data_IF_666603765858
#
_entry.id   IF_666603765858
#
_cell.length_a   1.000
_cell.length_b   1.000
_cell.length_c   1.000
_cell.angle_alpha   90.00
_cell.angle_beta   90.00
_cell.angle_gamma   90.00
#
_symmetry.space_group_name_H-M   'P 1'
#
loop_
_entity.id
_entity.type
_entity.pdbx_description
1 polymer ?
#
# COMPACT_ATOMS: atom_id res chain seq x y z
N UNK A 1 13.91 17.63 8.79
CA UNK A 1 14.20 18.94 8.60
C UNK A 1 15.30 19.40 7.49
N UNK A 2 16.18 20.18 7.95
CA UNK A 2 17.17 20.27 8.02
C UNK A 2 18.27 19.58 7.08
N UNK A 3 18.28 18.15 6.93
CA UNK A 3 19.27 17.04 6.26
C UNK A 3 18.43 17.08 5.14
N UNK A 4 17.25 17.05 4.89
CA UNK A 4 16.20 16.83 3.85
C UNK A 4 16.28 17.45 2.67
N UNK A 5 16.58 19.30 3.56
CA UNK A 5 16.63 20.77 2.28
C UNK A 5 18.07 20.44 1.59
N UNK A 6 18.97 20.00 2.27
CA UNK A 6 20.46 20.11 1.54
C UNK A 6 20.00 18.90 -0.11
N UNK A 7 19.51 18.08 0.36
CA UNK A 7 18.97 16.70 -0.58
C UNK A 7 18.29 17.22 -1.78
N UNK A 8 17.00 17.95 -1.23
CA UNK A 8 16.35 18.11 -2.35
C UNK A 8 16.79 19.73 -2.91
N UNK A 9 17.93 20.01 -2.52
CA UNK A 9 18.02 21.86 -2.81
C UNK A 9 19.42 20.94 -4.11
N UNK A 10 19.86 19.76 -4.21
CA UNK A 10 20.57 18.64 -5.18
C UNK A 10 19.56 18.56 -6.35
N UNK A 11 18.66 18.13 -5.76
CA UNK A 11 17.66 17.29 -6.98
C UNK A 11 16.35 18.59 -7.38
N UNK A 12 15.93 19.56 -6.65
CA UNK A 12 15.63 20.87 -7.11
C UNK A 12 16.64 20.98 -8.41
N UNK A 13 17.33 21.56 -8.57
CA UNK A 13 18.44 21.93 -9.37
C UNK A 13 18.89 20.88 -10.48
N UNK A 14 18.33 19.54 -10.70
CA UNK A 14 18.32 19.04 -11.64
C UNK A 14 17.01 18.83 -11.94
N UNK A 15 16.71 18.89 -13.70
CA UNK A 15 15.37 19.20 -14.12
C UNK A 15 14.26 17.50 -14.19
N UNK A 16 14.49 16.71 -12.91
CA UNK A 16 14.55 15.44 -12.76
C UNK A 16 12.82 15.70 -11.97
N UNK A 17 11.80 14.63 -13.07
CA UNK A 17 10.46 14.99 -12.09
C UNK A 17 10.93 14.41 -10.07
N UNK A 18 9.92 14.62 -9.17
CA UNK A 18 10.12 14.33 -8.23
C UNK A 18 8.93 13.49 -7.44
N UNK A 19 9.39 12.30 -6.70
CA UNK A 19 7.91 11.46 -6.27
C UNK A 19 8.16 11.48 -5.19
N UNK A 20 7.89 11.93 -4.26
CA UNK A 20 7.70 11.95 -2.82
C UNK A 20 7.51 11.43 -1.96
N UNK A 21 7.86 10.10 -0.86
CA UNK A 21 7.08 9.52 -0.14
C UNK A 21 7.07 10.02 1.22
N UNK A 22 5.68 10.27 1.68
CA UNK A 22 5.53 10.44 3.21
C UNK A 22 5.90 8.87 4.14
N UNK A 23 6.44 8.57 4.30
CA UNK A 23 6.89 7.14 5.05
C UNK A 23 6.37 7.77 6.58
N UNK A 24 5.79 7.22 6.64
CA UNK A 24 4.40 7.25 8.10
C UNK A 24 4.88 5.75 9.05
N UNK A 25 5.89 4.77 8.41
CA UNK A 25 6.46 3.38 8.68
C UNK A 25 7.62 3.30 9.00
N UNK A 26 7.88 1.97 9.79
CA UNK A 26 9.46 1.78 9.48
C UNK A 26 9.97 1.07 8.13
N UNK A 27 11.33 1.88 8.28
CA UNK A 27 12.16 1.21 6.71
C UNK A 27 12.86 0.15 7.00
N UNK A 28 12.63 -1.81 6.48
CA UNK A 28 12.67 -2.29 6.50
C UNK A 28 14.14 -2.89 5.55
N UNK A 29 14.51 -2.19 4.79
CA UNK A 29 15.51 -2.74 3.69
C UNK A 29 16.61 -1.29 3.76
N UNK A 30 17.72 -2.29 4.16
CA UNK A 30 19.28 -2.14 4.20
C UNK A 30 19.34 -0.79 4.95
N UNK A 31 18.76 -0.20 5.87
CA UNK A 31 18.43 0.91 6.95
C UNK A 31 17.43 0.79 7.95
N UNK A 32 17.68 0.65 8.95
CA UNK A 32 15.88 0.45 9.91
C UNK A 32 16.00 1.70 10.25
N UNK A 33 15.00 2.79 9.83
CA UNK A 33 15.11 3.82 10.27
C UNK A 33 13.29 3.19 11.08
N UNK A 34 13.15 3.26 12.13
CA UNK A 34 12.01 3.14 13.13
C UNK A 34 11.27 4.43 13.08
N UNK A 35 9.61 4.17 13.34
CA UNK A 35 8.92 5.19 13.73
C UNK A 35 9.89 6.48 15.03
N UNK A 36 9.20 7.36 15.14
CA UNK A 36 9.98 8.75 16.19
C UNK A 36 10.17 8.16 17.38
N UNK A 37 11.17 8.50 18.06
CA UNK A 37 11.17 7.85 19.55
C UNK A 37 9.95 8.38 20.60
N UNK A 38 9.57 9.32 20.46
CA UNK A 38 8.42 9.52 20.99
C UNK A 38 7.19 8.87 20.98
N UNK A 39 6.84 8.47 19.70
CA UNK A 39 5.99 7.67 19.28
C UNK A 39 6.17 5.97 19.93
N UNK A 40 7.33 5.53 19.72
CA UNK A 40 7.84 4.33 20.25
C UNK A 40 7.59 3.98 21.52
N UNK A 41 7.76 5.43 23.06
CA UNK A 41 7.48 5.71 23.91
C UNK A 41 6.11 5.67 24.06
N UNK A 42 5.29 5.92 23.22
CA UNK A 42 3.77 5.95 23.69
C UNK A 42 3.25 4.41 23.35
N UNK A 43 3.92 3.40 22.43
CA UNK A 43 3.54 2.37 21.76
C UNK A 43 4.64 1.13 22.82
N UNK A 44 5.33 1.84 24.16
CA UNK A 44 5.65 1.12 25.22
C UNK A 44 5.05 1.25 26.28
N UNK A 45 4.32 2.32 26.96
CA UNK A 45 2.99 2.23 27.26
C UNK A 45 1.72 1.85 26.99
N UNK A 46 1.50 1.50 26.03
CA UNK A 46 -0.05 0.58 25.38
C UNK A 46 0.39 -0.02 24.11
N UNK A 47 1.11 -0.89 24.21
CA UNK A 47 1.80 -2.15 22.72
C UNK A 47 0.42 -2.63 21.96
N UNK A 48 -0.92 -1.79 22.36
CA UNK A 48 -2.50 -2.15 21.51
C UNK A 48 -2.06 -0.96 20.94
N UNK A 49 -1.11 0.37 20.69
CA UNK A 49 -1.02 1.23 19.17
C UNK A 49 -0.72 0.63 18.38
N UNK A 50 0.08 -0.50 18.02
CA UNK A 50 0.64 -1.02 16.77
C UNK A 50 -0.18 -2.90 15.90
N UNK A 51 0.08 -2.97 15.25
CA UNK A 51 -1.11 -4.16 14.57
C UNK A 51 -0.39 -5.35 15.47
N UNK A 52 -1.47 -6.30 15.71
CA UNK A 52 -1.62 -7.85 16.33
C UNK A 52 -1.80 -8.57 15.98
N UNK A 53 -1.16 -9.57 16.05
CA UNK A 53 -1.78 -11.09 15.42
C UNK A 53 -2.08 -11.78 16.54
N UNK A 54 -2.75 -12.90 16.12
CA UNK A 54 -3.69 -14.13 16.82
C UNK A 54 -3.37 -14.38 18.20
N UNK A 55 -1.73 -14.59 17.54
CA UNK A 55 -0.89 -15.09 19.07
C UNK A 55 -0.06 -14.03 19.83
N UNK A 56 -0.65 -12.44 19.52
CA UNK A 56 -0.49 -11.38 20.28
C UNK A 56 0.95 -11.21 19.77
N UNK A 57 1.56 -11.20 18.80
CA UNK A 57 2.78 -10.54 18.59
C UNK A 57 2.55 -9.14 18.13
N UNK A 58 3.54 -8.23 18.61
CA UNK A 58 3.35 -6.75 17.66
C UNK A 58 4.01 -6.70 16.94
N UNK A 59 3.51 -5.72 15.65
CA UNK A 59 4.16 -4.90 14.81
C UNK A 59 4.42 -3.38 15.06
N UNK A 60 5.57 -3.42 15.23
CA UNK A 60 5.80 -2.04 15.49
C UNK A 60 6.32 -0.82 13.99
N UNK A 61 6.05 -1.67 13.35
CA UNK A 61 6.27 -0.88 11.88
C UNK A 61 5.68 0.31 11.31
N UNK A 62 4.02 0.41 11.94
CA UNK A 62 2.71 1.15 11.52
C UNK A 62 1.87 1.49 13.05
N UNK A 63 1.50 2.00 12.98
CA UNK A 63 0.00 2.10 14.30
C UNK A 63 -1.14 1.73 13.82
N UNK A 64 -1.45 1.06 14.60
CA UNK A 64 -2.94 0.57 14.12
C UNK A 64 -4.05 1.35 13.78
N UNK A 65 -4.67 1.11 12.78
CA UNK A 65 -5.90 1.87 12.69
C UNK A 65 -6.63 1.59 13.28
N UNK A 66 -7.00 1.04 14.07
CA UNK A 66 -7.87 0.90 15.18
C UNK A 66 -7.78 2.05 16.32
N UNK A 67 -6.61 2.94 15.94
CA UNK A 67 -6.00 4.11 16.72
C UNK A 67 -6.61 5.17 15.91
N UNK A 68 -7.39 5.63 14.99
CA UNK A 68 -6.71 6.47 13.64
C UNK A 68 -7.80 7.90 14.30
N UNK A 69 -8.19 7.73 15.22
CA UNK A 69 -9.75 8.44 15.70
C UNK A 69 -9.39 8.77 17.11
N UNK A 70 -8.17 8.17 18.23
CA UNK A 70 -8.39 8.02 19.56
C UNK A 70 -7.12 9.46 19.61
N UNK A 71 -7.66 10.12 20.77
CA UNK A 71 -6.25 10.73 21.20
C UNK A 71 -5.19 10.22 21.96
N UNK A 72 -3.99 9.04 21.15
CA UNK A 72 -3.60 8.49 21.99
C UNK A 72 -1.97 8.77 21.87
N UNK A 73 -1.78 9.64 20.89
CA UNK A 73 -0.05 9.68 20.76
C UNK A 73 -0.10 11.50 21.04
N UNK A 74 0.09 11.48 22.70
CA UNK A 74 0.29 12.90 22.91
C UNK A 74 -0.84 13.81 23.57
N UNK A 75 -1.66 12.69 23.41
CA UNK A 75 -3.16 13.72 23.09
C UNK A 75 -3.34 14.22 21.97
N UNK A 76 -2.88 13.71 20.55
CA UNK A 76 -3.26 13.75 19.60
C UNK A 76 -3.57 12.37 19.10
N UNK A 77 -4.53 12.50 17.70
CA UNK A 77 -4.58 11.65 16.79
C UNK A 77 -3.87 10.88 16.00
N UNK A 78 -3.61 9.54 15.73
CA UNK A 78 -2.90 9.30 14.48
C UNK A 78 -2.91 10.18 13.33
N UNK A 79 -4.31 10.21 12.48
CA UNK A 79 -4.87 11.17 11.39
C UNK A 79 -4.21 12.92 11.93
N UNK A 80 -4.52 12.94 13.11
CA UNK A 80 -4.00 14.27 13.40
C UNK A 80 -2.23 14.57 13.30
N UNK A 81 -1.82 13.76 13.67
CA UNK A 81 -0.31 13.50 14.03
C UNK A 81 0.47 13.74 12.19
N UNK A 82 -0.47 12.71 11.45
CA UNK A 82 -0.37 12.40 10.36
C UNK A 82 -0.38 13.56 9.05
N UNK A 83 -1.61 14.58 9.71
CA UNK A 83 -1.93 15.70 9.06
C UNK A 83 -0.84 16.90 9.56
N UNK A 84 -0.51 16.67 10.39
CA UNK A 84 0.72 18.05 10.94
C UNK A 84 1.79 17.93 10.55
N UNK A 85 2.72 16.44 10.13
CA UNK A 85 3.75 16.30 9.45
C UNK A 85 3.55 16.68 7.96
N UNK A 86 2.23 16.03 7.65
CA UNK A 86 2.17 16.90 6.00
C UNK A 86 2.19 18.16 6.20
N UNK A 87 1.43 19.11 7.00
CA UNK A 87 1.24 20.65 6.78
C UNK A 87 2.68 21.37 7.13
N UNK A 88 3.50 20.83 7.78
CA UNK A 88 4.63 21.66 8.38
C UNK A 88 5.83 20.62 6.66
N UNK A 89 5.56 19.84 6.09
CA UNK A 89 5.98 19.84 4.73
C UNK A 89 5.58 20.74 4.08
N UNK A 90 4.34 20.75 3.39
CA UNK A 90 3.31 22.01 2.72
C UNK A 90 4.16 22.97 3.25
N UNK A 91 3.86 23.57 4.26
CA UNK A 91 5.05 24.40 4.29
C UNK A 91 6.33 25.35 4.70
N UNK A 92 6.86 23.83 4.99
CA UNK A 92 8.39 24.57 4.30
C UNK A 92 8.79 24.10 3.17
N UNK A 93 8.43 24.03 2.40
CA UNK A 93 8.35 23.62 0.79
C UNK A 93 7.86 24.09 0.06
N UNK A 94 6.73 24.96 0.46
CA UNK A 94 5.43 25.71 -0.08
C UNK A 94 6.26 26.48 -1.43
N UNK A 95 7.39 26.77 -1.81
CA UNK A 95 7.90 28.00 -2.93
C UNK A 95 8.14 26.67 -4.27
N UNK A 96 8.47 25.60 -3.73
CA UNK A 96 8.71 24.45 -4.39
C UNK A 96 7.69 23.94 -5.14
N UNK A 97 6.76 23.66 -4.10
CA UNK A 97 5.44 23.07 -4.54
C UNK A 97 4.63 23.65 -5.76
N UNK A 98 4.50 22.81 -7.01
CA UNK A 98 4.01 23.54 -8.03
C UNK A 98 4.91 24.23 -8.95
N UNK A 99 5.86 25.14 -8.43
CA UNK A 99 6.68 26.03 -9.26
C UNK A 99 8.43 25.55 -9.06
N UNK A 100 8.29 24.55 -9.28
CA UNK A 100 10.21 23.89 -9.77
C UNK A 100 10.26 24.16 -11.17
N UNK A 101 9.14 23.88 -11.86
CA UNK A 101 9.32 24.14 -13.36
C UNK A 101 8.04 24.60 -13.84
N UNK A 102 8.32 26.06 -13.71
CA UNK A 102 7.59 27.15 -14.46
C UNK A 102 8.57 27.89 -14.93
N UNK A 103 9.61 28.39 -14.72
CA UNK A 103 10.58 28.98 -15.24
C UNK A 103 11.74 28.96 -16.44
N UNK A 104 11.77 27.53 -16.52
CA UNK A 104 12.60 27.06 -17.75
C UNK A 104 12.33 27.17 -18.96
N UNK A 105 11.11 27.12 -19.08
CA UNK A 105 10.54 26.67 -20.77
C UNK A 105 9.12 27.27 -21.17
N UNK A 106 9.39 28.73 -21.16
CA UNK A 106 8.99 29.52 -21.58
C UNK A 106 9.34 30.03 -23.32
N UNK A 107 9.94 29.02 -23.64
CA UNK A 107 10.48 29.42 -25.22
C UNK A 107 10.64 27.87 -25.77
N UNK A 108 9.56 27.26 -26.28
CA UNK A 108 9.57 26.18 -27.37
C UNK A 108 8.13 25.20 -27.29
N UNK A 109 7.17 25.49 -27.82
CA UNK A 109 6.26 24.74 -28.58
C UNK A 109 5.28 24.23 -27.36
N UNK A 110 4.18 24.79 -27.52
CA UNK A 110 2.71 23.49 -27.31
C UNK A 110 3.06 22.16 -26.85
N UNK A 111 2.43 21.35 -25.38
CA UNK A 111 2.43 20.20 -24.97
C UNK A 111 3.47 19.90 -24.35
N UNK A 112 3.84 20.17 -23.24
CA UNK A 112 4.53 19.87 -22.17
C UNK A 112 3.59 19.88 -21.07
N UNK A 113 3.37 19.11 -20.39
CA UNK A 113 2.48 19.13 -18.81
C UNK A 113 3.78 19.72 -18.14
N UNK A 114 3.41 20.58 -17.15
CA UNK A 114 4.54 20.85 -15.70
C UNK A 114 4.84 19.91 -14.98
N UNK A 115 6.16 19.47 -14.68
CA UNK A 115 6.77 18.25 -13.91
C UNK A 115 5.98 18.25 -13.06
N UNK A 116 5.02 17.29 -12.91
CA UNK A 116 4.44 17.12 -12.01
C UNK A 116 4.73 16.34 -10.24
N UNK A 117 5.23 17.40 -9.14
CA UNK A 117 5.50 16.73 -8.94
C UNK A 117 4.83 15.82 -7.99
N UNK A 118 4.97 14.59 -7.74
CA UNK A 118 4.27 13.46 -7.02
C UNK A 118 4.42 13.49 -5.89
N UNK A 119 3.17 13.39 -5.03
CA UNK A 119 3.53 13.26 -3.03
C UNK A 119 2.49 12.08 -3.02
N UNK A 120 3.36 10.77 -2.82
CA UNK A 120 2.97 9.82 -2.37
C UNK A 120 2.67 9.53 -0.45
N UNK A 121 1.49 9.42 -0.46
CA UNK A 121 0.83 9.54 0.98
C UNK A 121 0.90 8.04 1.70
N UNK A 122 2.15 7.47 2.55
CA UNK A 122 1.96 6.43 3.05
C UNK A 122 1.09 5.88 3.65
N UNK A 123 -0.14 5.16 4.03
CA UNK A 123 -1.31 4.40 4.60
C UNK A 123 -1.05 2.98 5.04
N UNK A 124 -0.05 2.50 5.93
CA UNK A 124 0.55 1.49 5.77
C UNK A 124 2.12 0.89 6.16
N UNK A 125 2.30 -0.37 6.52
CA UNK A 125 3.88 -0.88 6.28
C UNK A 125 4.32 -0.43 5.31
N UNK A 126 5.44 -0.59 4.91
CA UNK A 126 6.12 0.15 3.42
C UNK A 126 5.49 1.05 2.44
N UNK A 127 4.33 1.58 3.24
CA UNK A 127 3.77 2.93 2.58
C UNK A 127 2.57 2.00 2.11
N UNK A 128 2.83 1.72 1.65
CA UNK A 128 1.10 0.42 1.10
C UNK A 128 -0.45 0.63 2.19
N UNK A 129 -1.47 0.47 1.67
CA UNK A 129 -2.72 0.13 2.30
C UNK A 129 -2.65 -0.90 2.26
N UNK A 130 -2.47 -1.31 3.23
CA UNK A 130 -2.22 -3.14 3.85
C UNK A 130 -2.12 -2.88 5.16
N UNK A 131 -2.68 -4.50 5.80
CA UNK A 131 -2.24 -4.92 7.30
C UNK A 131 -0.59 -5.37 6.84
N UNK A 132 0.00 -5.61 8.05
CA UNK A 132 1.43 -6.19 7.67
C UNK A 132 1.34 -8.02 8.18
N UNK A 133 0.32 -8.39 6.88
CA UNK A 133 0.19 -9.92 7.19
C UNK A 133 1.17 -10.83 6.98
N UNK A 134 2.01 -10.50 6.35
CA UNK A 134 3.39 -10.99 6.06
C UNK A 134 4.63 -10.87 6.53
N UNK A 135 4.65 -10.51 7.66
CA UNK A 135 6.12 -9.93 8.28
C UNK A 135 7.42 -11.28 7.99
N UNK A 136 8.27 -10.75 7.03
CA UNK A 136 9.04 -11.10 6.73
C UNK A 136 10.78 -11.23 7.64
N UNK A 137 10.51 -10.24 8.64
CA UNK A 137 11.34 -9.90 9.96
C UNK A 137 11.22 -11.06 10.73
N UNK A 138 12.27 -11.90 10.96
CA UNK A 138 12.60 -12.80 11.91
C UNK A 138 12.15 -14.14 11.47
N UNK A 139 11.98 -14.50 10.69
CA UNK A 139 11.62 -15.18 9.79
C UNK A 139 10.12 -15.68 10.00
N UNK A 140 9.02 -14.91 10.48
CA UNK A 140 7.76 -15.18 10.70
C UNK A 140 6.83 -15.70 9.57
N UNK A 141 7.24 -14.80 8.79
CA UNK A 141 6.46 -15.41 7.42
C UNK A 141 7.22 -15.51 6.37
N UNK A 142 7.02 -16.58 5.55
CA UNK A 142 8.00 -17.05 4.31
C UNK A 142 7.35 -17.36 3.03
N UNK A 143 7.40 -16.98 2.01
CA UNK A 143 6.53 -17.10 0.54
C UNK A 143 6.47 -18.13 0.53
N UNK A 144 5.39 -18.72 -0.01
CA UNK A 144 3.99 -18.15 -0.63
C UNK A 144 3.07 -18.50 0.32
N UNK A 145 3.67 -18.13 2.23
CA UNK A 145 2.74 -18.41 2.74
C UNK A 145 1.15 -17.45 2.93
N UNK A 146 0.30 -18.00 2.97
CA UNK A 146 -1.23 -17.38 3.58
C UNK A 146 -1.30 -16.05 4.40
N UNK A 147 0.03 -15.76 5.31
CA UNK A 147 -0.26 -14.88 5.97
C UNK A 147 -1.46 -14.94 7.50
N UNK A 148 -1.16 -13.77 7.95
CA UNK A 148 -1.98 -13.94 9.04
C UNK A 148 -2.94 -12.69 9.33
N UNK A 149 -4.35 -12.67 9.50
CA UNK A 149 -5.17 -11.33 10.24
C UNK A 149 -4.48 -10.67 11.53
N UNK A 150 -4.44 -9.38 11.29
CA UNK A 150 -3.64 -8.43 11.64
C UNK A 150 -4.60 -7.37 13.04
N UNK A 151 -5.51 -8.20 13.02
CA UNK A 151 -6.74 -7.26 13.68
C UNK A 151 -6.70 -7.84 15.44
N UNK A 152 -6.31 -8.06 15.99
CA UNK A 152 -6.24 -8.61 17.81
C UNK A 152 -5.66 -7.72 18.52
N UNK A 153 -5.14 -6.32 18.32
CA UNK A 153 -5.40 -5.07 18.93
C UNK A 153 -6.64 -5.02 19.57
N UNK A 154 -6.17 -4.15 21.25
CA UNK A 154 -7.85 -4.27 22.17
C UNK A 154 -8.53 -2.99 20.93
N UNK A 155 -8.30 -2.24 20.31
CA UNK A 155 -9.21 -0.96 19.55
C UNK A 155 -9.44 -1.64 18.31
N UNK A 156 -9.06 -2.58 17.62
CA UNK A 156 -9.92 -3.25 16.36
C UNK A 156 -11.09 -4.57 17.22
N UNK A 157 -10.32 -5.05 18.07
CA UNK A 157 -11.28 -5.90 19.08
C UNK A 157 -12.62 -5.07 19.22
N UNK A 158 -12.76 -4.44 20.08
CA UNK A 158 -13.84 -3.22 20.51
C UNK A 158 -14.02 -3.28 19.31
N UNK A 159 -13.90 -2.86 18.16
CA UNK A 159 -14.52 -2.30 16.66
C UNK A 159 -15.18 -3.50 16.73
N UNK A 160 -14.18 -4.72 16.29
CA UNK A 160 -15.10 -5.82 15.51
C UNK A 160 -16.26 -6.67 16.28
N UNK A 161 -16.18 -5.91 17.37
CA UNK A 161 -17.46 -6.92 18.97
C UNK A 161 -18.16 -5.55 18.52
N UNK A 162 -18.33 -4.00 18.61
CA UNK A 162 -19.67 -3.31 18.13
C UNK A 162 -20.37 -3.88 17.19
N UNK A 163 -19.60 -4.09 16.04
CA UNK A 163 -19.98 -4.28 14.62
C UNK A 163 -20.96 -5.76 14.73
N UNK A 164 -20.73 -6.43 15.37
CA UNK A 164 -21.13 -7.34 15.26
C UNK A 164 -22.64 -7.62 16.26
N UNK A 165 -22.42 -6.96 17.60
CA UNK A 165 -23.53 -5.97 18.15
C UNK A 165 -24.71 -5.48 17.30
N UNK A 166 -24.48 -4.61 16.31
CA UNK A 166 -24.99 -3.96 15.85
C UNK A 166 -25.62 -4.47 14.42
N UNK A 167 -25.44 -5.81 14.15
CA UNK A 167 -26.19 -7.04 13.57
C UNK A 167 -27.15 -7.66 14.68
N UNK A 168 -26.86 -7.84 16.07
CA UNK A 168 -27.35 -8.59 16.81
C UNK A 168 -26.34 -10.10 16.50
N UNK A 169 -25.92 -10.24 15.91
CA UNK A 169 -24.51 -11.07 15.74
C UNK A 169 -23.66 -11.22 16.79
N UNK A 170 -23.94 -11.02 17.87
CA UNK A 170 -22.44 -10.86 19.23
C UNK A 170 -21.43 -12.11 19.64
N UNK A 171 -21.61 -13.31 19.15
CA UNK A 171 -20.73 -14.27 18.79
C UNK A 171 -19.54 -13.96 17.74
N UNK A 172 -20.34 -13.60 16.47
CA UNK A 172 -19.25 -13.19 15.48
C UNK A 172 -18.21 -12.51 15.96
N UNK A 173 -18.45 -11.14 16.79
CA UNK A 173 -17.40 -9.78 17.51
C UNK A 173 -16.36 -10.67 18.35
N UNK A 174 -16.49 -12.07 19.24
CA UNK A 174 -15.88 -12.32 20.11
C UNK A 174 -13.93 -12.28 19.56
N UNK A 175 -14.37 -12.95 18.19
CA UNK A 175 -12.56 -12.71 18.21
C UNK A 175 -12.41 -13.08 16.65
N UNK A 176 -11.37 -12.82 16.03
CA UNK A 176 -11.26 -13.20 14.55
C UNK A 176 -11.38 -14.53 14.13
N UNK A 177 -11.31 -15.36 12.72
CA UNK A 177 -11.50 -16.22 12.54
C UNK A 177 -10.19 -17.57 13.36
N UNK A 178 -11.25 -18.42 14.15
CA UNK A 178 -10.44 -19.60 14.73
C UNK A 178 -9.68 -20.42 14.18
N UNK A 179 -10.12 -20.47 12.83
CA UNK A 179 -9.40 -21.54 11.83
C UNK A 179 -8.99 -20.90 10.47
N UNK A 180 -8.25 -19.95 10.86
CA UNK A 180 -7.56 -19.17 9.63
C UNK A 180 -6.04 -19.74 9.87
N UNK A 181 -5.77 -20.48 10.73
CA UNK A 181 -4.48 -21.07 10.12
C UNK A 181 -3.29 -20.11 10.86
N UNK A 182 -2.05 -20.44 10.48
CA UNK A 182 -0.91 -19.04 10.65
C UNK A 182 -0.35 -19.05 9.61
N UNK A 183 0.80 -17.71 9.63
CA UNK A 183 1.15 -17.34 8.47
C UNK A 183 1.91 -18.40 7.49
N UNK A 184 2.65 -19.35 7.28
CA UNK A 184 3.02 -20.65 6.33
C UNK A 184 2.49 -21.58 6.10
N UNK A 185 1.03 -21.44 6.35
CA UNK A 185 0.72 -22.98 5.83
C UNK A 185 -0.24 -22.27 4.16
N UNK A 186 -0.90 -22.84 3.90
CA UNK A 186 -1.35 -22.77 2.46
C UNK A 186 -2.81 -22.82 2.68
N UNK A 187 -3.99 -22.12 1.55
CA UNK A 187 -5.20 -22.37 1.80
C UNK A 187 -6.07 -23.16 2.32
N UNK A 188 -6.02 -24.62 1.86
CA UNK A 188 -6.22 -26.00 1.62
C UNK A 188 -6.00 -26.87 3.24
N UNK A 189 -4.73 -26.07 3.88
CA UNK A 189 -4.69 -26.38 5.02
C UNK A 189 -5.26 -26.05 6.70
N UNK A 190 -6.42 -25.50 6.15
CA UNK A 190 -7.30 -24.05 7.26
C UNK A 190 -8.34 -24.40 6.97
N UNK A 191 -9.76 -24.57 8.02
CA UNK A 191 -10.24 -24.27 8.00
C UNK A 191 -11.19 -23.05 7.12
N UNK A 192 -10.82 -21.99 7.57
CA UNK A 192 -11.04 -20.74 6.98
C UNK A 192 -10.86 -20.77 5.04
N UNK A 193 -9.81 -20.78 4.89
CA UNK A 193 -9.46 -20.34 3.27
C UNK A 193 -9.25 -21.82 2.60
N UNK A 194 -9.80 -22.59 2.91
CA UNK A 194 -9.73 -23.78 1.99
C UNK A 194 -10.70 -23.42 0.64
N UNK A 195 -10.82 -24.13 -0.24
CA UNK A 195 -12.20 -24.21 -1.53
C UNK A 195 -13.36 -23.55 -0.83
N UNK A 196 -14.15 -24.46 -0.34
CA UNK A 196 -15.27 -24.03 0.40
C UNK A 196 -15.34 -23.81 2.45
N UNK A 197 -14.38 -23.49 2.50
CA UNK A 197 -13.94 -23.19 3.70
C UNK A 197 -14.95 -21.54 4.77
N UNK A 198 -14.77 -21.12 5.65
CA UNK A 198 -15.27 -20.15 6.50
C UNK A 198 -15.84 -19.23 5.61
N UNK A 199 -14.35 -18.86 4.92
CA UNK A 199 -14.34 -17.52 4.06
C UNK A 199 -15.73 -17.49 3.47
N UNK A 200 -16.40 -18.05 2.81
CA UNK A 200 -17.73 -18.09 1.79
C UNK A 200 -19.16 -18.24 2.88
N UNK A 201 -18.65 -18.00 4.50
CA UNK A 201 -20.48 -17.95 4.89
C UNK A 201 -20.59 -16.78 5.45
N UNK A 202 -21.73 -16.73 6.10
CA UNK A 202 -22.22 -15.46 6.40
C UNK A 202 -21.16 -14.92 7.25
N UNK A 203 -20.63 -15.71 8.28
CA UNK A 203 -19.93 -15.03 9.47
C UNK A 203 -18.47 -14.47 8.63
N UNK A 204 -18.19 -15.51 7.49
CA UNK A 204 -16.68 -15.05 6.60
C UNK A 204 -16.93 -13.86 6.01
N UNK A 205 -17.84 -13.63 5.48
CA UNK A 205 -18.18 -12.21 5.34
C UNK A 205 -18.30 -10.97 5.40
N UNK A 206 -19.07 -11.01 6.64
CA UNK A 206 -18.96 -10.39 7.92
C UNK A 206 -17.71 -9.67 8.14
N UNK A 207 -16.89 -10.76 8.29
CA UNK A 207 -15.68 -10.77 8.88
C UNK A 207 -14.72 -9.94 7.91
N UNK A 208 -14.61 -10.43 6.89
CA UNK A 208 -13.57 -9.94 5.38
C UNK A 208 -14.29 -8.96 5.17
N UNK A 209 -15.80 -8.12 5.46
CA UNK A 209 -16.52 -6.76 5.04
C UNK A 209 -15.86 -6.20 5.94
N UNK A 210 -15.92 -6.16 7.21
CA UNK A 210 -15.59 -5.14 8.37
C UNK A 210 -14.58 -5.14 8.58
N UNK A 211 -12.93 -6.28 8.06
CA UNK A 211 -11.74 -6.00 8.00
C UNK A 211 -11.45 -5.09 6.77
N UNK A 212 -11.59 -5.80 6.00
CA UNK A 212 -11.40 -4.79 4.64
C UNK A 212 -11.83 -3.40 4.53
N UNK A 213 -13.45 -3.19 5.45
CA UNK A 213 -13.86 -2.03 5.34
C UNK A 213 -13.20 -1.03 6.16
N UNK A 214 -12.19 -1.59 7.03
CA UNK A 214 -11.54 -1.11 7.81
C UNK A 214 -10.31 -0.44 7.62
N UNK A 215 -10.12 -0.85 6.76
CA UNK A 215 -8.49 -0.81 5.82
C UNK A 215 -9.22 0.66 4.47
N UNK A 216 -9.86 0.48 3.98
CA UNK A 216 -10.68 1.14 3.07
C UNK A 216 -10.93 2.68 3.97
N UNK A 217 -11.83 2.54 5.40
CA UNK A 217 -11.98 3.58 6.16
C UNK A 217 -10.77 4.77 6.58
N UNK A 218 -9.62 3.85 6.66
CA UNK A 218 -8.57 3.87 7.15
C UNK A 218 -7.50 5.49 5.73
N UNK A 219 -7.16 4.45 4.44
CA UNK A 219 -7.38 5.35 3.47
C UNK A 219 -7.86 6.35 3.09
N UNK A 220 -9.46 6.72 3.38
CA UNK A 220 -10.03 7.72 3.08
C UNK A 220 -9.80 8.72 3.63
N UNK A 221 -9.62 8.24 5.39
CA UNK A 221 -9.32 9.58 6.39
C UNK A 221 -7.64 10.05 5.71
N UNK A 222 -6.63 9.04 6.05
CA UNK A 222 -5.51 9.73 5.77
C UNK A 222 -5.85 10.94 4.16
N UNK A 223 -6.19 10.10 2.94
CA UNK A 223 -6.55 10.61 1.64
C UNK A 223 -7.24 12.11 1.99
N UNK A 224 -8.12 12.07 2.82
CA UNK A 224 -9.05 13.41 2.56
C UNK A 224 -7.97 14.29 3.25
N UNK A 225 -7.33 13.91 5.01
CA UNK A 225 -6.48 15.02 4.61
C UNK A 225 -5.37 15.41 4.14
N UNK A 226 -5.17 14.59 3.72
CA UNK A 226 -3.84 14.60 2.30
C UNK A 226 -4.14 16.11 1.85
N UNK A 227 -5.30 15.38 0.70
CA UNK A 227 -6.21 16.41 0.02
C UNK A 227 -6.79 17.81 0.48
N UNK A 228 -6.68 18.20 1.66
CA UNK A 228 -7.18 19.28 2.44
C UNK A 228 -5.57 19.69 2.79
N UNK A 229 -4.46 19.39 3.34
CA UNK A 229 -3.02 19.71 3.14
C UNK A 229 -2.48 20.54 1.86
N UNK A 230 -2.37 19.28 0.71
CA UNK A 230 -2.07 19.98 -0.62
C UNK A 230 -2.92 20.28 -1.74
N UNK A 231 -4.38 21.16 -1.33
CA UNK A 231 -4.90 21.61 -1.97
C UNK A 231 -5.11 22.76 -2.44
N UNK A 232 -4.51 23.32 -4.11
CA UNK A 232 -3.84 24.59 -4.45
C UNK A 232 -1.93 24.54 -4.15
N UNK A 233 -1.80 23.43 -3.92
CA UNK A 233 -0.26 23.41 -4.19
C UNK A 233 0.44 23.16 -5.23
N UNK A 234 -0.39 22.79 -6.45
CA UNK A 234 -0.04 22.16 -7.74
C UNK A 234 0.60 20.38 -7.62
N UNK A 235 0.61 19.73 -6.73
CA UNK A 235 1.30 18.82 -6.18
C UNK A 235 0.54 17.94 -6.78
N UNK A 236 0.66 16.79 -7.26
CA UNK A 236 -0.28 15.50 -7.44
C UNK A 236 -0.25 14.54 -6.30
N UNK A 237 -1.64 13.65 -6.09
CA UNK A 237 -1.37 13.07 -4.80
C UNK A 237 -1.40 11.47 -5.33
N UNK A 238 -0.61 10.42 -4.66
CA UNK A 238 -0.89 8.91 -4.81
C UNK A 238 -0.82 8.57 -3.76
N UNK A 239 -1.01 6.80 -3.85
CA UNK A 239 -1.15 6.16 -2.75
C UNK A 239 -0.90 5.19 -3.35
N UNK A 240 -0.06 3.76 -2.50
CA UNK A 240 0.49 2.87 -2.86
C UNK A 240 -0.12 1.67 -2.39
N UNK A 241 -0.73 0.91 -3.11
CA UNK A 241 -1.75 -0.70 -3.31
C UNK A 241 -0.78 -1.93 -4.04
N UNK A 242 -0.14 -2.76 -2.60
CA UNK A 242 0.63 -4.14 -2.58
C UNK A 242 0.20 -5.00 -3.48
N UNK A 243 0.40 -5.40 -4.35
CA UNK A 243 0.75 -6.64 -5.49
C UNK A 243 0.82 -7.91 -4.65
N UNK A 244 -0.29 -8.36 -4.30
CA UNK A 244 0.15 -9.86 -3.41
C UNK A 244 -0.93 -11.21 -4.79
N UNK A 245 0.49 -11.30 -5.00
CA UNK A 245 0.08 -12.16 -5.98
C UNK A 245 -0.08 -13.64 -6.00
N UNK A 246 0.66 -14.33 -4.44
CA UNK A 246 0.95 -15.42 -3.94
C UNK A 246 -0.56 -15.89 -3.98
N UNK A 247 -1.67 -17.07 -4.02
CA UNK A 247 -2.98 -17.70 -3.92
C UNK A 247 -3.68 -16.97 -4.67
N UNK A 248 -3.51 -16.18 -5.55
CA UNK A 248 -4.03 -15.59 -6.64
C UNK A 248 -5.17 -16.62 -7.13
N UNK A 249 -4.72 -17.23 -7.40
CA UNK A 249 -5.04 -18.63 -8.15
C UNK A 249 -6.23 -19.25 -7.19
N UNK A 250 -6.35 -19.55 -6.10
CA UNK A 250 -7.24 -20.12 -5.22
C UNK A 250 -8.26 -19.49 -5.18
N UNK A 251 -9.49 -19.78 -4.42
CA UNK A 251 -11.11 -19.72 -4.53
C UNK A 251 -11.01 -18.48 -3.51
N UNK A 252 -10.38 -18.12 -2.26
CA UNK A 252 -10.13 -17.75 -1.20
C UNK A 252 -9.84 -16.26 -1.34
N UNK A 253 -8.41 -16.73 -2.50
CA UNK A 253 -7.33 -15.41 -2.50
C UNK A 253 -6.68 -15.11 -1.04
N UNK A 254 -6.42 -16.13 -0.42
CA UNK A 254 -6.13 -16.42 1.00
C UNK A 254 -5.05 -14.93 1.58
N UNK A 255 -4.16 -14.89 0.28
CA UNK A 255 -3.05 -13.92 1.09
C UNK A 255 -3.57 -12.41 0.52
N UNK A 256 -4.54 -12.27 0.05
CA UNK A 256 -4.95 -10.85 -0.60
C UNK A 256 -5.98 -10.64 0.99
N UNK A 257 -7.07 -11.75 1.46
CA UNK A 257 -7.68 -11.33 2.26
C UNK A 257 -7.02 -11.22 3.30
N UNK A 258 -5.97 -11.84 3.85
CA UNK A 258 -4.99 -11.00 5.23
C UNK A 258 -4.81 -9.84 5.23
N UNK A 259 -4.16 -9.78 3.81
CA UNK A 259 -3.34 -7.99 3.35
C UNK A 259 -4.96 -7.25 4.20
N UNK A 260 -5.64 -7.53 4.00
CA UNK A 260 -7.14 -6.62 3.87
C UNK A 260 -7.90 -6.46 2.32
N UNK A 261 -7.31 -6.95 1.74
CA UNK A 261 -8.16 -6.89 0.12
C UNK A 261 -9.34 -8.06 0.34
N UNK A 262 -10.45 -7.54 0.41
CA UNK A 262 -11.17 -8.64 0.10
C UNK A 262 -11.86 -9.04 -1.73
N UNK A 263 -10.74 -9.12 -1.88
CA UNK A 263 -10.65 -10.13 -3.40
C UNK A 263 -11.00 -11.64 -2.90
N UNK A 264 -11.93 -12.19 -4.00
CA UNK A 264 -11.82 -12.93 -3.84
C UNK A 264 -11.91 -14.00 -5.33
N UNK A 265 -12.34 -15.24 -6.05
CA UNK A 265 -13.20 -15.53 -6.93
C UNK A 265 -14.36 -15.10 -7.77
N UNK A 266 -15.16 -14.31 -6.87
CA UNK A 266 -16.61 -13.91 -7.30
C UNK A 266 -16.97 -12.99 -7.10
N UNK A 267 -15.56 -11.64 -6.00
CA UNK A 267 -15.89 -10.42 -5.45
C UNK A 267 -14.57 -9.40 -6.24
N UNK A 268 -14.60 -8.50 -6.56
CA UNK A 268 -13.89 -7.55 -7.00
C UNK A 268 -13.26 -6.71 -5.55
N UNK A 269 -12.04 -7.54 -4.81
CA UNK A 269 -11.26 -6.01 -3.85
C UNK A 269 -10.87 -4.73 -4.09
N UNK A 270 -10.59 -4.79 -5.39
CA UNK A 270 -9.80 -3.54 -5.72
C UNK A 270 -10.70 -2.41 -6.15
N UNK A 271 -11.99 -2.38 -6.68
CA UNK A 271 -13.04 -1.76 -7.57
C UNK A 271 -13.17 -0.49 -6.40
N UNK A 272 -13.37 -0.99 -5.25
CA UNK A 272 -14.16 -0.38 -3.75
C UNK A 272 -12.96 0.44 -3.62
N UNK A 273 -11.39 0.46 -3.71
CA UNK A 273 -10.43 0.83 -3.19
C UNK A 273 -9.85 1.88 -4.50
N UNK A 274 -9.96 1.59 -5.39
CA UNK A 274 -10.12 2.53 -6.60
C UNK A 274 -10.78 3.61 -6.53
N UNK A 275 -12.31 3.26 -5.86
CA UNK A 275 -13.51 4.06 -6.34
C UNK A 275 -13.15 5.31 -4.77
N UNK A 276 -12.68 4.78 -3.69
CA UNK A 276 -12.10 6.02 -2.38
C UNK A 276 -11.01 6.43 -3.39
N UNK A 277 -10.05 5.83 -3.86
CA UNK A 277 -8.80 6.81 -4.58
C UNK A 277 -9.48 7.85 -5.28
N UNK A 278 -10.19 7.55 -6.38
CA UNK A 278 -11.23 8.48 -7.29
C UNK A 278 -11.69 9.66 -6.71
N UNK A 279 -12.75 9.66 -5.67
CA UNK A 279 -13.50 9.95 -4.24
C UNK A 279 -12.16 11.43 -4.19
N UNK A 280 -10.86 11.10 -3.90
CA UNK A 280 -9.95 11.40 -3.19
C UNK A 280 -9.31 12.77 -4.30
N UNK A 281 -9.83 12.16 -5.46
CA UNK A 281 -8.31 12.65 -6.46
C UNK A 281 -7.04 12.05 -6.84
N UNK A 282 -6.23 11.24 -6.21
CA UNK A 282 -5.12 10.01 -5.80
C UNK A 282 -5.17 9.41 -6.42
N UNK A 283 -3.91 9.22 -7.29
CA UNK A 283 -3.22 8.06 -8.37
C UNK A 283 -3.19 7.04 -7.72
N UNK A 284 -3.80 5.42 -8.25
CA UNK A 284 -3.27 4.53 -7.34
C UNK A 284 -1.71 4.06 -8.02
N UNK A 285 -0.98 3.64 -7.07
CA UNK A 285 0.23 3.22 -7.44
C UNK A 285 0.28 1.64 -7.20
N UNK A 286 0.76 0.78 -7.82
CA UNK A 286 0.47 -0.50 -7.80
C UNK A 286 1.96 -1.16 -8.37
N UNK A 287 2.15 -2.22 -7.38
CA UNK A 287 3.23 -3.04 -7.89
C UNK A 287 3.37 -4.50 -8.29
N UNK A 288 4.73 -4.39 -8.84
CA UNK A 288 4.35 -6.05 -9.39
C UNK A 288 4.15 -5.95 -10.93
N UNK A 289 4.27 -4.86 -11.84
CA UNK A 289 4.30 -4.44 -12.99
C UNK A 289 4.85 -5.73 -14.12
N UNK A 290 6.49 -5.70 -13.44
CA UNK A 290 7.77 -6.77 -13.99
C UNK A 290 7.33 -8.21 -14.03
N UNK A 291 6.80 -8.66 -12.90
CA UNK A 291 6.47 -10.08 -12.94
C UNK A 291 5.48 -10.64 -14.21
N UNK A 292 5.54 -11.97 -13.93
CA UNK A 292 5.30 -13.35 -15.06
C UNK A 292 4.69 -14.23 -14.74
N UNK A 293 3.67 -14.70 -14.94
CA UNK A 293 3.28 -16.18 -13.94
C UNK A 293 3.71 -17.10 -14.06
N UNK A 294 4.67 -17.73 -15.47
CA UNK A 294 5.61 -18.96 -15.84
C UNK A 294 6.57 -18.33 -14.91
N UNK A 295 7.31 -17.29 -14.25
CA UNK A 295 8.22 -16.88 -13.60
C UNK A 295 7.41 -17.18 -11.83
N UNK A 296 6.72 -17.66 -11.81
CA UNK A 296 6.10 -18.02 -10.47
C UNK A 296 6.39 -19.10 -10.45
N UNK A 297 6.66 -19.90 -8.75
CA UNK A 297 6.59 -21.43 -8.92
C UNK A 297 5.12 -22.50 -8.55
N UNK A 298 5.25 -23.42 -9.13
CA UNK A 298 3.62 -23.69 -9.44
C UNK A 298 2.74 -23.70 -7.92
N UNK A 299 3.57 -24.73 -6.72
CA UNK A 299 2.77 -24.37 -5.48
C UNK A 299 2.23 -23.02 -4.93
N UNK A 300 3.01 -22.32 -5.58
CA UNK A 300 2.50 -20.51 -4.77
C UNK A 300 0.95 -20.18 -5.33
N UNK A 301 0.64 -20.94 -6.44
CA UNK A 301 -0.40 -20.74 -7.18
C UNK A 301 -0.89 -18.74 -7.46
N UNK A 302 0.13 -18.77 -8.28
CA UNK A 302 0.15 -16.96 -8.27
C UNK A 302 -0.29 -17.00 -9.36
N UNK A 303 -0.50 -15.27 -9.74
CA UNK A 303 -1.22 -14.99 -10.73
C UNK A 303 -0.81 -13.58 -10.66
N UNK A 304 0.14 -13.17 -10.82
CA UNK A 304 0.89 -11.70 -10.92
C UNK A 304 -0.22 -10.72 -12.39
N UNK A 305 0.34 -11.70 -13.36
CA UNK A 305 -0.51 -10.94 -14.48
C UNK A 305 -2.26 -10.58 -14.57
N UNK A 306 -2.89 -11.97 -14.29
CA UNK A 306 -4.25 -11.95 -13.18
C UNK A 306 -4.62 -10.58 -12.69
N UNK A 307 -3.52 -10.26 -11.17
CA UNK A 307 -3.87 -9.40 -10.66
C UNK A 307 -3.49 -8.33 -10.98
N UNK A 308 -2.60 -7.88 -12.14
CA UNK A 308 -2.19 -6.44 -12.73
C UNK A 308 -3.58 -6.03 -13.53
N UNK A 309 -3.99 -7.34 -14.01
CA UNK A 309 -5.32 -7.15 -15.15
C UNK A 309 -6.09 -6.82 -14.72
N UNK A 310 -6.34 -7.02 -13.39
CA UNK A 310 -7.70 -6.75 -12.30
C UNK A 310 -7.72 -5.22 -11.95
N UNK A 311 -6.17 -4.99 -11.29
CA UNK A 311 -6.79 -3.76 -11.39
C UNK A 311 -6.49 -2.70 -12.03
N UNK A 312 -5.90 -2.85 -13.15
CA UNK A 312 -6.00 -2.38 -14.11
C UNK A 312 -7.50 -1.69 -14.90
N UNK A 313 -8.56 -2.90 -14.58
CA UNK A 313 -9.92 -2.70 -14.74
C UNK A 313 -10.52 -1.79 -13.53
N UNK A 314 -10.41 -1.94 -12.82
CA UNK A 314 -10.50 -1.33 -11.71
C UNK A 314 -10.20 -0.23 -11.47
N UNK A 315 -9.32 0.47 -11.84
CA UNK A 315 -8.47 1.75 -12.06
C UNK A 315 -9.59 2.86 -13.32
N UNK A 316 -9.84 2.17 -14.48
CA UNK A 316 -9.93 1.88 -15.69
C UNK A 316 -11.92 2.93 -15.08
N UNK A 317 -12.12 1.60 -14.39
CA UNK A 317 -13.86 1.95 -14.33
C UNK A 317 -13.91 2.70 -13.19
N UNK A 318 -13.18 3.25 -12.62
CA UNK A 318 -13.23 4.26 -11.61
C UNK A 318 -12.97 5.35 -11.84
N UNK A 319 -12.14 5.85 -13.26
CA UNK A 319 -11.96 6.86 -13.52
C UNK A 319 -10.74 7.54 -13.07
N UNK A 320 -9.80 6.78 -12.48
CA UNK A 320 -8.64 7.28 -12.39
C UNK A 320 -7.02 6.74 -12.97
N UNK A 321 -6.15 7.32 -12.84
CA UNK A 321 -4.83 7.44 -12.97
C UNK A 321 -4.04 6.02 -12.06
N UNK A 322 -3.51 4.95 -13.12
CA UNK A 322 -2.81 4.39 -12.52
C UNK A 322 -0.98 4.37 -12.82
N UNK A 323 -0.69 4.42 -11.97
CA UNK A 323 0.99 4.43 -11.86
C UNK A 323 1.47 3.01 -11.37
N UNK A 324 2.76 2.48 -11.83
CA UNK A 324 3.26 1.34 -11.63
C UNK A 324 4.65 1.24 -11.23
N UNK A 325 4.79 -0.01 -10.60
CA UNK A 325 5.89 -0.30 -9.49
C UNK A 325 6.82 -1.62 -9.75
N UNK A 326 8.03 -2.11 -10.04
CA UNK A 326 8.52 -3.24 -10.12
C UNK A 326 8.47 -3.84 -8.56
N UNK A 327 8.12 -5.01 -8.47
CA UNK A 327 8.05 -5.26 -7.15
C UNK A 327 9.75 -5.79 -6.49
N UNK A 328 10.16 -6.73 -7.49
CA UNK A 328 11.38 -7.03 -7.02
C UNK A 328 12.40 -6.49 -8.33
N UNK A 329 13.93 -5.98 -7.74
CA UNK A 329 14.96 -5.32 -8.83
C UNK A 329 15.22 -6.55 -9.43
N UNK A 330 15.02 -6.03 -10.81
CA UNK A 330 15.42 -6.86 -12.13
C UNK A 330 15.80 -6.29 -13.13
N UNK A 331 16.73 -6.46 -13.71
CA UNK A 331 17.88 -5.91 -15.19
C UNK A 331 17.62 -6.35 -16.19
N UNK A 332 16.85 -8.05 -16.33
CA UNK A 332 16.73 -8.00 -17.72
C UNK A 332 15.67 -7.87 -18.84
N UNK A 333 15.57 -8.24 -19.75
CA UNK A 333 15.10 -7.60 -20.77
C UNK A 333 13.32 -8.76 -20.82
N UNK A 334 13.54 -9.36 -20.26
CA UNK A 334 12.40 -10.15 -20.01
C UNK A 334 11.55 -9.07 -18.99
N UNK A 335 11.86 -8.77 -17.67
CA UNK A 335 10.89 -7.98 -16.80
C UNK A 335 10.53 -6.79 -17.16
N UNK A 336 11.55 -5.84 -18.61
CA UNK A 336 11.51 -4.48 -18.93
C UNK A 336 10.40 -4.72 -20.27
N UNK A 337 10.39 -5.35 -20.94
CA UNK A 337 8.93 -5.84 -21.98
C UNK A 337 7.84 -6.19 -21.21
N UNK A 338 7.84 -7.05 -20.16
CA UNK A 338 6.75 -7.10 -19.24
C UNK A 338 5.77 -6.18 -18.43
N UNK A 339 6.89 -4.82 -18.49
CA UNK A 339 6.23 -3.73 -17.86
C UNK A 339 5.98 -2.86 -19.17
N UNK A 340 6.61 -2.66 -20.29
CA UNK A 340 5.93 -2.23 -21.23
C UNK A 340 5.06 -2.71 -21.82
N UNK A 341 4.36 -4.00 -22.05
CA UNK A 341 3.63 -4.47 -22.28
C UNK A 341 2.12 -4.14 -21.27
N UNK A 342 2.27 -4.11 -19.61
CA UNK A 342 1.79 -3.65 -18.97
C UNK A 342 0.91 -2.10 -19.04
N UNK A 343 2.42 -1.21 -19.15
CA UNK A 343 1.80 0.14 -19.67
C UNK A 343 1.01 0.39 -20.49
N UNK A 344 0.77 -0.53 -21.49
CA UNK A 344 -0.37 -0.19 -22.85
C UNK A 344 -1.57 -0.39 -22.07
N UNK A 345 -2.30 -0.03 -22.97
CA UNK A 345 -4.09 0.61 -22.52
C UNK A 345 -4.35 -0.85 -22.95
N UNK A 346 -4.00 -1.42 -23.96
CA UNK A 346 -4.46 -2.75 -24.15
C UNK A 346 -5.51 -4.02 -23.34
N UNK A 347 -4.99 -3.73 -21.72
CA UNK A 347 -5.69 -4.79 -20.96
C UNK A 347 -6.24 -3.66 -19.85
N UNK A 348 -6.80 -2.63 -20.38
CA UNK A 348 -7.26 -2.00 -18.86
C UNK A 348 -6.77 -0.48 -18.88
N UNK A 349 -6.59 0.51 -18.26
CA UNK A 349 -6.15 1.55 -17.85
C UNK A 349 -4.64 1.40 -18.28
N UNK A 350 -4.20 2.36 -19.35
CA UNK A 350 -2.65 2.62 -18.96
C UNK A 350 -1.73 3.02 -18.21
N UNK A 351 -0.88 3.23 -17.72
CA UNK A 351 0.24 3.50 -16.62
C UNK A 351 0.27 5.22 -17.05
N UNK A 352 0.03 6.26 -16.38
CA UNK A 352 0.28 7.59 -16.55
C UNK A 352 1.97 7.55 -15.76
N UNK A 353 2.41 6.62 -15.33
CA UNK A 353 3.39 6.69 -14.72
C UNK A 353 4.03 5.20 -14.44
N UNK A 354 5.85 5.19 -14.50
CA UNK A 354 6.15 3.79 -14.07
C UNK A 354 7.54 4.65 -12.94
N UNK A 355 7.49 3.91 -11.71
CA UNK A 355 9.15 4.30 -10.90
C UNK A 355 9.89 2.96 -10.75
N UNK A 356 11.02 2.83 -10.95
CA UNK A 356 11.58 1.79 -10.81
C UNK A 356 12.31 1.32 -9.90
N UNK A 357 12.30 0.48 -9.32
CA UNK A 357 12.95 0.00 -7.37
C UNK A 357 14.29 -0.76 -7.92
N UNK A 358 15.36 -0.54 -7.92
CA UNK A 358 16.03 1.10 -6.63
C UNK A 358 17.13 1.47 -8.02
N UNK A 359 16.92 2.75 -7.94
CA UNK A 359 18.70 3.56 -8.46
C UNK A 359 19.69 3.06 -7.58
N UNK A 360 20.31 2.35 -8.08
CA UNK A 360 21.89 1.75 -7.24
C UNK A 360 22.98 1.44 -8.20
N UNK A 361 23.80 1.28 -7.59
CA UNK A 361 25.12 1.06 -8.81
C UNK A 361 25.08 0.16 -9.50
N UNK A 362 24.37 -0.91 -9.92
CA UNK A 362 24.23 -2.00 -10.74
C UNK A 362 22.99 -1.27 -11.60
N UNK A 363 22.33 -0.72 -11.58
CA UNK A 363 21.54 0.00 -13.04
C UNK A 363 22.46 1.01 -13.71
N UNK A 364 23.11 1.37 -13.18
CA UNK A 364 24.14 2.09 -13.83
C UNK A 364 25.89 1.43 -14.40
N UNK A 365 25.74 0.40 -14.13
CA UNK A 365 27.14 -0.96 -15.07
C UNK A 365 26.71 -1.38 -15.75
N UNK A 366 27.56 -1.97 -17.05
CA UNK A 366 27.66 -2.81 -17.75
C UNK A 366 26.16 -2.67 -18.72
N UNK A 367 26.73 -4.14 -19.30
CA UNK A 367 25.26 -4.19 -20.14
C UNK A 367 23.88 -4.36 -19.95
N UNK A 368 23.56 -4.24 -18.58
CA UNK A 368 22.58 -4.50 -18.00
C UNK A 368 21.58 -3.12 -17.51
N UNK A 369 22.18 -1.92 -17.70
CA UNK A 369 21.95 -0.78 -17.45
C UNK A 369 21.52 -0.56 -18.39
N UNK A 370 21.67 -0.90 -19.99
CA UNK A 370 21.20 -0.30 -21.13
C UNK A 370 20.34 -0.52 -21.67
N UNK A 371 19.13 -1.58 -20.94
CA UNK A 371 18.10 -2.11 -21.11
C UNK A 371 16.89 -0.82 -20.38
N UNK A 372 17.03 -0.78 -19.50
CA UNK A 372 16.28 0.45 -18.54
C UNK A 372 16.67 1.78 -19.02
N UNK A 373 17.97 2.30 -19.15
CA UNK A 373 18.39 3.29 -19.76
C UNK A 373 17.74 3.81 -20.99
N UNK A 374 17.32 2.68 -21.95
CA UNK A 374 16.56 2.83 -23.34
C UNK A 374 15.14 3.70 -23.41
N UNK A 375 14.93 4.13 -22.26
CA UNK A 375 13.37 4.49 -21.95
C UNK A 375 13.80 5.85 -21.65
#
# INVERSE_FOLDING_TARGET
MQNLEKHFLVFFSSDIPEVLFFASHKSVYEQSIPLPPWVLEEVSKNPDLVYTDKSGRRNPEYISLGCDSLPVLGGRTPIQVYTDYMRSFHDRFRDYLGNVIVQLVSKLETQFQPLLQEIQVGMGPCGELRYPAYPESNGTWRFPGIGEFQCYDKYMRASLEASAEALGKRDWGRSGPHDAGQYNQFPEDTGFFKRDGTWNTDYGQFFLEWYSGKLLRHGDRILTAAKGVFQGSGAKLSGKIAGIHWHYGSRSHAAELTAGYYNTRHRDGYLPTARMFSKNGVVLNFTCMEMKDREQPAHANCSPEGLVRQVKMATKSAGIDLAGENALERYDTGAFEQVLATSRSDSGNALSAFTYLRMNKRLFEGTTGGTWLNL
#
